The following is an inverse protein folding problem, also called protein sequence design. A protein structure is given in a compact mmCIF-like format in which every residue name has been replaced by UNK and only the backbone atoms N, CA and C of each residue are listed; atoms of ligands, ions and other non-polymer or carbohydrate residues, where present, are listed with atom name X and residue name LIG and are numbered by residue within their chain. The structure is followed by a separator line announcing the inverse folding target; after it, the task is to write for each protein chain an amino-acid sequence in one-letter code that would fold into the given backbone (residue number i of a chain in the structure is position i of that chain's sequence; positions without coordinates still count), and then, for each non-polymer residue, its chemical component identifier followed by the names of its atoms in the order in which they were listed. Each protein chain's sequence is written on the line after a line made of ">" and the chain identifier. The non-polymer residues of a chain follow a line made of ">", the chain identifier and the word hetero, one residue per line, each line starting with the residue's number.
data_IF_754737707267
#
_entry.id   IF_754737707267
#
_cell.length_a   1.000
_cell.length_b   1.000
_cell.length_c   1.000
_cell.angle_alpha   90.00
_cell.angle_beta   90.00
_cell.angle_gamma   90.00
#
_symmetry.space_group_name_H-M   'P 1'
#
loop_
_entity.id
_entity.type
_entity.pdbx_description
1 polymer ?
#
# COMPACT_ATOMS: atom_id res chain seq x y z
N UNK A 1 6.28 3.71 14.23
CA UNK A 1 5.90 3.48 15.19
C UNK A 1 6.87 3.72 16.81
N UNK A 2 7.40 4.64 18.22
CA UNK A 2 8.31 4.85 18.66
C UNK A 2 8.30 3.62 19.95
N UNK A 3 9.00 3.45 20.73
CA UNK A 3 9.03 2.46 21.77
C UNK A 3 8.04 2.77 22.73
N UNK A 4 7.13 3.91 22.82
CA UNK A 4 6.50 4.87 24.32
C UNK A 4 5.24 4.57 23.08
N UNK A 5 5.52 4.72 21.86
CA UNK A 5 3.82 4.39 21.37
C UNK A 5 3.46 2.72 21.50
N UNK A 6 4.30 1.93 21.23
CA UNK A 6 4.27 0.48 21.45
C UNK A 6 4.02 0.28 23.56
N UNK A 7 4.81 1.13 24.00
CA UNK A 7 4.47 0.64 25.43
C UNK A 7 2.99 0.89 25.53
N UNK A 8 2.52 2.43 25.17
CA UNK A 8 1.26 2.22 25.36
C UNK A 8 0.49 1.55 24.46
N UNK A 9 0.54 1.17 23.81
CA UNK A 9 -0.48 -0.06 22.75
C UNK A 9 -0.48 -1.58 23.38
N UNK A 10 0.93 -1.62 23.64
CA UNK A 10 0.92 -3.11 24.53
C UNK A 10 0.81 -3.30 25.86
N UNK A 11 0.80 -2.43 26.56
CA UNK A 11 0.40 -2.37 28.28
C UNK A 11 2.04 -2.48 28.75
N UNK A 12 2.76 -2.14 28.20
CA UNK A 12 4.20 -2.72 28.37
C UNK A 12 5.08 -2.00 28.89
N UNK A 13 6.81 -1.90 29.60
CA UNK A 13 7.24 -0.59 30.01
C UNK A 13 8.07 -0.42 28.93
N UNK A 14 8.52 1.03 28.50
CA UNK A 14 9.04 1.44 27.16
C UNK A 14 10.62 1.01 27.20
N UNK A 15 11.41 0.49 28.19
CA UNK A 15 12.60 -0.34 28.02
C UNK A 15 12.19 -1.88 27.18
N UNK A 16 11.48 -2.76 27.60
CA UNK A 16 11.10 -3.50 26.96
C UNK A 16 10.82 -3.70 25.38
N UNK A 17 9.85 -2.57 25.49
CA UNK A 17 9.62 -2.76 24.02
C UNK A 17 10.82 -1.91 23.04
N UNK A 18 11.67 -0.93 23.77
CA UNK A 18 12.72 -0.40 23.19
C UNK A 18 13.67 -1.87 22.86
N UNK A 19 13.81 -3.08 24.04
CA UNK A 19 14.76 -4.36 23.50
C UNK A 19 14.10 -4.87 22.47
N UNK A 20 12.86 -5.01 22.29
CA UNK A 20 12.36 -5.96 21.23
C UNK A 20 12.20 -5.31 19.67
N UNK A 21 12.04 -3.96 19.85
CA UNK A 21 12.03 -3.19 18.64
C UNK A 21 13.65 -3.30 17.79
N UNK A 22 14.82 -3.25 18.72
CA UNK A 22 16.21 -3.45 18.58
C UNK A 22 16.19 -4.66 17.92
N UNK A 23 15.87 -6.08 18.62
CA UNK A 23 16.12 -7.33 18.34
C UNK A 23 15.69 -7.51 16.94
N UNK A 24 13.89 -7.23 16.30
CA UNK A 24 13.18 -6.85 15.53
C UNK A 24 14.10 -6.04 14.27
N UNK A 25 14.85 -5.28 14.62
CA UNK A 25 15.86 -4.41 13.76
C UNK A 25 16.87 -5.68 13.33
N UNK A 26 17.84 -5.94 14.09
CA UNK A 26 18.77 -6.82 13.53
C UNK A 26 18.66 -7.79 12.67
N UNK A 27 17.38 -8.70 12.97
CA UNK A 27 16.63 -9.38 12.12
C UNK A 27 16.37 -9.50 10.78
N UNK A 28 16.25 -7.81 10.38
CA UNK A 28 16.13 -7.22 9.09
C UNK A 28 14.40 -6.95 9.17
N UNK A 29 13.50 -7.60 10.27
CA UNK A 29 11.54 -6.98 9.95
C UNK A 29 11.37 -5.78 9.72
N UNK A 30 12.28 -4.99 10.66
CA UNK A 30 12.07 -3.83 10.85
C UNK A 30 13.00 -2.35 10.59
N UNK A 31 12.64 -1.58 10.34
CA UNK A 31 13.70 -0.28 10.11
C UNK A 31 13.42 1.33 10.86
N UNK A 32 14.43 2.28 10.94
CA UNK A 32 14.24 3.64 11.30
C UNK A 32 13.50 4.56 10.06
N UNK A 33 12.45 4.99 10.49
CA UNK A 33 11.18 5.62 9.49
C UNK A 33 12.32 6.64 9.17
N UNK A 34 12.08 7.65 8.28
CA UNK A 34 11.98 9.08 7.90
C UNK A 34 11.57 9.81 9.58
N UNK A 35 12.76 10.61 10.07
CA UNK A 35 12.18 11.81 10.99
C UNK A 35 10.95 12.45 10.83
N UNK A 36 9.97 12.14 11.70
CA UNK A 36 8.19 13.17 11.80
C UNK A 36 9.09 14.17 13.31
N UNK A 37 7.87 14.72 13.18
CA UNK A 37 7.93 16.19 14.22
C UNK A 37 8.51 15.58 15.85
N UNK A 38 9.66 15.14 15.84
CA UNK A 38 10.06 14.55 17.39
C UNK A 38 11.83 14.18 17.09
N UNK A 39 12.46 14.39 17.98
CA UNK A 39 13.73 13.88 18.67
C UNK A 39 14.27 12.68 18.31
N UNK A 40 13.13 11.20 18.72
CA UNK A 40 13.24 9.82 18.14
C UNK A 40 12.56 9.75 16.82
N UNK A 41 13.66 8.53 16.86
CA UNK A 41 13.23 8.21 14.71
C UNK A 41 12.41 6.76 15.04
N UNK A 42 11.25 7.18 14.88
CA UNK A 42 10.09 6.29 14.83
C UNK A 42 10.39 4.56 13.66
N UNK A 43 10.06 3.61 14.43
CA UNK A 43 10.74 2.08 13.45
C UNK A 43 9.74 1.99 12.26
N UNK A 44 9.83 1.17 11.29
CA UNK A 44 8.48 1.10 10.46
C UNK A 44 8.89 -0.51 9.58
N UNK A 45 7.74 -1.30 9.23
CA UNK A 45 7.74 -2.56 8.40
C UNK A 45 8.73 -2.75 7.71
N UNK A 46 10.06 -3.68 7.11
CA UNK A 46 10.65 -2.93 5.81
C UNK A 46 9.84 -3.06 4.61
N UNK A 47 8.53 -3.72 4.90
CA UNK A 47 7.25 -3.76 3.45
C UNK A 47 6.47 -2.99 3.44
N UNK A 48 6.50 -2.15 4.31
CA UNK A 48 5.65 -0.90 4.24
C UNK A 48 5.84 0.16 3.18
N UNK A 49 7.15 0.54 3.18
CA UNK A 49 7.91 1.31 2.37
C UNK A 49 6.81 0.82 0.75
N UNK A 50 7.09 -0.41 0.34
CA UNK A 50 6.34 -1.06 -0.80
C UNK A 50 4.81 -0.62 -0.88
N UNK A 51 4.02 -0.52 0.55
CA UNK A 51 2.42 -0.64 0.49
C UNK A 51 2.10 1.05 0.45
N UNK A 52 2.44 1.86 0.82
CA UNK A 52 1.93 3.11 0.70
C UNK A 52 1.57 3.89 -0.48
N UNK A 53 0.60 3.48 -1.71
CA UNK A 53 0.10 3.39 -2.27
C UNK A 53 -1.81 2.80 -2.26
N UNK A 54 -1.92 2.02 -1.75
CA UNK A 54 -3.50 1.63 -2.27
C UNK A 54 -4.08 0.58 -0.49
N UNK A 55 -4.29 1.79 0.36
CA UNK A 55 -5.91 1.76 0.93
C UNK A 55 -6.48 2.60 0.82
N UNK A 56 -6.78 2.56 -0.17
CA UNK A 56 -7.82 3.49 -1.19
C UNK A 56 -9.55 3.47 -0.02
N UNK A 57 -9.58 4.58 0.73
CA UNK A 57 -10.66 5.01 1.59
C UNK A 57 -12.04 4.51 0.54
N UNK A 58 -12.48 3.62 1.24
CA UNK A 58 -13.72 3.50 0.23
C UNK A 58 -15.40 4.51 0.74
N UNK A 59 -14.89 5.76 1.62
CA UNK A 59 -16.12 6.92 1.51
C UNK A 59 -15.24 8.23 1.76
N UNK A 60 -14.98 8.58 0.26
CA UNK A 60 -15.37 9.74 -0.25
C UNK A 60 -16.40 10.39 -0.78
N UNK A 61 -17.52 10.43 -0.43
CA UNK A 61 -18.67 10.99 -1.33
C UNK A 61 -18.02 12.39 -2.05
N UNK A 62 -17.59 12.43 -3.06
CA UNK A 62 -17.54 14.09 -3.64
C UNK A 62 -15.89 14.33 -4.47
N UNK A 63 -15.71 13.28 -5.58
CA UNK A 63 -14.57 13.75 -6.70
C UNK A 63 -14.91 12.64 -7.48
N UNK A 64 -15.49 13.21 -8.64
CA UNK A 64 -16.60 12.37 -10.04
C UNK A 64 -15.64 11.44 -10.77
N UNK A 65 -14.53 10.41 -9.82
CA UNK A 65 -13.85 8.98 -10.19
C UNK A 65 -14.98 8.32 -10.27
N UNK A 66 -14.97 7.43 -11.61
CA UNK A 66 -15.86 6.65 -11.38
C UNK A 66 -15.06 5.30 -11.27
N UNK A 67 -14.79 4.51 -10.04
CA UNK A 67 -14.50 3.30 -9.62
C UNK A 67 -15.17 2.50 -10.79
N UNK A 68 -14.43 1.69 -10.93
CA UNK A 68 -15.29 0.42 -11.54
C UNK A 68 -14.73 -1.19 -10.90
N UNK A 69 -15.69 -2.00 -11.07
CA UNK A 69 -15.37 -3.34 -10.60
C UNK A 69 -15.87 -4.23 -11.63
N UNK A 70 -14.90 -5.46 -11.86
CA UNK A 70 -15.00 -6.18 -12.85
C UNK A 70 -14.75 -7.50 -12.38
N UNK A 71 -15.24 -8.86 -12.47
CA UNK A 71 -14.84 -10.29 -11.57
C UNK A 71 -14.66 -10.79 -12.83
N UNK A 72 -13.49 -11.26 -13.13
CA UNK A 72 -12.56 -12.27 -14.31
C UNK A 72 -12.36 -13.26 -14.15
N UNK A 73 -12.93 -14.56 -14.76
CA UNK A 73 -11.82 -15.43 -14.90
C UNK A 73 -11.08 -15.66 -15.67
N UNK A 74 -9.59 -15.96 -15.33
CA UNK A 74 -8.41 -15.78 -15.55
C UNK A 74 -7.80 -16.73 -15.10
N UNK A 75 -6.60 -17.38 -16.04
CA UNK A 75 -5.74 -18.15 -15.98
C UNK A 75 -4.19 -17.70 -15.09
N UNK A 76 -3.28 -17.82 -14.43
CA UNK A 76 -2.01 -16.96 -14.15
C UNK A 76 -1.49 -16.25 -15.10
N UNK A 77 -1.24 -17.10 -16.40
CA UNK A 77 -0.90 -16.58 -17.58
C UNK A 77 -1.98 -14.97 -18.23
N UNK A 78 -2.62 -15.81 -18.16
CA UNK A 78 -3.95 -14.44 -18.99
C UNK A 78 -4.27 -13.24 -17.64
N UNK A 79 -3.75 -13.41 -16.51
CA UNK A 79 -3.65 -12.13 -15.17
C UNK A 79 -2.27 -11.73 -16.10
N UNK A 80 -1.03 -12.04 -16.09
CA UNK A 80 -0.03 -11.30 -16.30
C UNK A 80 -0.55 -10.61 -17.42
N UNK A 81 -0.89 -11.19 -18.63
CA UNK A 81 -0.96 -10.68 -20.28
C UNK A 81 -2.20 -9.22 -19.40
N UNK A 82 -3.12 -9.72 -18.78
CA UNK A 82 -3.88 -7.97 -18.51
C UNK A 82 -3.14 -7.02 -17.49
N UNK A 83 -2.42 -7.39 -16.67
CA UNK A 83 -1.83 -6.76 -16.26
C UNK A 83 -0.50 -5.99 -17.33
N UNK A 84 0.28 -6.83 -18.42
CA UNK A 84 0.80 -6.22 -18.90
C UNK A 84 -0.15 -5.20 -19.86
N UNK A 85 -1.34 -5.41 -20.37
CA UNK A 85 -2.04 -4.87 -21.21
C UNK A 85 -2.25 -3.66 -20.53
N UNK A 86 -2.68 -3.45 -19.36
CA UNK A 86 -3.35 -2.46 -18.68
C UNK A 86 -2.16 -0.98 -18.61
N UNK A 87 -0.93 -1.62 -18.33
CA UNK A 87 0.52 -0.42 -18.10
C UNK A 87 0.05 -0.50 -19.60
N UNK A 88 0.79 -1.05 -20.55
CA UNK A 88 0.43 -0.27 -22.36
C UNK A 88 -0.39 0.72 -22.56
N UNK A 89 -1.97 0.49 -21.92
CA UNK A 89 -2.99 1.53 -22.42
C UNK A 89 -2.60 2.74 -21.30
N UNK A 90 -2.12 2.35 -19.79
CA UNK A 90 -1.62 3.99 -19.17
C UNK A 90 -0.82 4.48 -19.93
N UNK A 91 0.31 3.88 -20.27
CA UNK A 91 1.45 4.45 -20.41
C UNK A 91 1.00 5.20 -21.80
N UNK A 92 0.00 4.83 -22.66
CA UNK A 92 -0.35 5.30 -24.32
C UNK A 92 -1.03 6.92 -24.07
N UNK A 93 -2.15 7.13 -22.72
CA UNK A 93 -2.55 7.98 -22.53
C UNK A 93 -1.69 8.48 -21.65
N UNK A 94 -0.26 8.44 -21.38
CA UNK A 94 0.87 9.36 -20.71
C UNK A 94 1.51 9.93 -21.76
N UNK A 95 2.13 9.49 -22.68
CA UNK A 95 2.24 9.67 -24.05
C UNK A 95 1.91 10.70 -24.94
N UNK A 96 0.50 10.96 -25.22
CA UNK A 96 -0.58 11.89 -25.78
C UNK A 96 -1.03 13.11 -25.25
N UNK A 97 -0.76 13.17 -23.59
CA UNK A 97 -1.26 14.77 -22.71
C UNK A 97 0.40 15.45 -22.67
N UNK A 98 0.23 16.29 -23.56
CA UNK A 98 1.15 17.58 -23.19
C UNK A 98 0.01 18.43 -21.86
N UNK A 99 1.20 18.47 -20.99
CA UNK A 99 0.91 19.72 -19.98
C UNK A 99 -0.13 21.19 -20.81
N UNK A 100 -1.61 20.68 -20.87
CA UNK A 100 -2.53 21.89 -21.64
C UNK A 100 -3.34 22.23 -20.18
N UNK A 101 -3.53 23.94 -20.27
CA UNK A 101 -4.43 24.62 -19.22
C UNK A 101 -6.18 23.70 -19.18
N UNK A 102 -6.14 23.35 -17.93
CA UNK A 102 -7.61 22.90 -18.13
C UNK A 102 -7.03 21.00 -17.57
N UNK A 103 -5.56 20.49 -17.72
CA UNK A 103 -5.34 19.14 -17.19
C UNK A 103 -5.58 18.97 -15.63
N UNK A 104 -6.16 17.90 -15.26
CA UNK A 104 -6.63 17.69 -14.09
C UNK A 104 -5.41 16.26 -13.99
N UNK A 105 -4.73 16.02 -12.79
CA UNK A 105 -4.20 15.45 -12.26
C UNK A 105 -5.20 14.49 -11.69
N UNK A 106 -4.90 12.56 -12.43
CA UNK A 106 -5.98 11.84 -12.44
C UNK A 106 -5.12 10.58 -11.67
N UNK A 107 -5.21 10.15 -10.83
CA UNK A 107 -4.39 8.44 -10.07
C UNK A 107 -5.48 7.69 -10.48
N UNK A 108 -4.89 6.20 -11.01
CA UNK A 108 -5.79 5.62 -11.66
C UNK A 108 -4.60 4.22 -10.89
N UNK A 109 -5.86 3.54 -9.95
CA UNK A 109 -5.24 2.17 -9.45
C UNK A 109 -5.87 0.50 -10.50
N UNK A 110 -5.27 -0.03 -10.26
CA UNK A 110 -5.06 -1.41 -10.93
C UNK A 110 -4.83 -2.40 -10.05
N UNK A 111 -5.42 -3.36 -9.83
CA UNK A 111 -5.42 -4.66 -8.68
C UNK A 111 -6.17 -6.02 -9.31
N UNK A 112 -5.41 -6.89 -9.73
CA UNK A 112 -6.06 -8.30 -9.70
C UNK A 112 -5.34 -9.17 -9.07
N UNK A 113 -5.65 -9.29 -8.28
CA UNK A 113 -5.90 -11.01 -7.34
C UNK A 113 -6.42 -12.38 -7.51
N UNK A 114 -5.93 -12.85 -7.00
CA UNK A 114 -6.88 -14.30 -7.28
C UNK A 114 -8.34 -14.15 -6.04
N UNK A 115 -9.35 -14.30 -6.37
CA UNK A 115 -9.96 -14.54 -5.22
C UNK A 115 -9.92 -15.58 -4.10
N UNK A 116 -9.99 -14.84 -3.25
CA UNK A 116 -10.00 -16.19 -1.90
C UNK A 116 -10.76 -17.42 -2.69
N UNK A 117 -10.60 -18.81 -2.13
CA UNK A 117 -11.07 -20.03 -2.11
C UNK A 117 -11.88 -19.83 -1.43
N UNK A 118 -13.30 -20.25 -1.87
CA UNK A 118 -14.31 -20.20 -1.23
C UNK A 118 -14.43 -21.59 -0.34
N UNK A 119 -14.31 -21.98 0.90
CA UNK A 119 -13.86 -22.53 1.58
C UNK A 119 -15.14 -23.54 1.97
N UNK A 120 -15.18 -24.54 0.69
CA UNK A 120 -16.20 -25.74 0.78
C UNK A 120 -16.74 -25.74 2.01
N UNK A 121 -17.60 -25.71 2.67
CA UNK A 121 -18.18 -25.85 4.23
C UNK A 121 -17.90 -27.57 4.20
N UNK A 122 -17.29 -27.88 5.55
CA UNK A 122 -17.16 -28.88 6.38
C UNK A 122 -18.30 -28.52 7.38
#
# INVERSE_FOLDING_TARGET
>A
MTANEASRRLGHSSGLCSFHLRQLARLGLIEEAPRGRGRVKPWRLRWESETESAEFDLHAEGSGGEAFSATLHLTPAERNDLAVSVRKLIKHYQDRIPERAGTQAVSVNFQAFPAPAERAGQ
#
